data_IF_964980191650
#
_entry.id   IF_964980191650
#
_cell.length_a   1.000
_cell.length_b   1.000
_cell.length_c   1.000
_cell.angle_alpha   90.00
_cell.angle_beta   90.00
_cell.angle_gamma   90.00
#
_symmetry.space_group_name_H-M   'P 1'
#
loop_
_entity.id
_entity.type
_entity.pdbx_description
1 polymer ?
#
# COMPACT_ATOMS: atom_id res chain seq x y z
N UNK A 1 15.96 -1.22 63.89
CA UNK A 1 14.79 -1.72 62.55
C UNK A 1 14.33 -0.90 62.05
N UNK A 2 13.87 0.34 62.06
CA UNK A 2 12.87 1.55 61.61
C UNK A 2 14.20 1.70 60.11
N UNK A 3 15.44 1.91 60.22
CA UNK A 3 16.28 2.53 59.30
C UNK A 3 16.13 1.96 58.06
N UNK A 4 16.57 0.93 58.44
CA UNK A 4 17.07 0.15 57.43
C UNK A 4 14.88 -0.10 56.31
N UNK A 5 14.18 -0.47 56.79
CA UNK A 5 12.57 -0.34 56.28
C UNK A 5 12.56 1.18 55.22
N UNK A 6 12.78 2.26 55.93
CA UNK A 6 12.62 3.67 55.02
C UNK A 6 13.34 3.57 53.78
N UNK A 7 14.43 3.44 54.36
CA UNK A 7 16.04 3.32 52.90
C UNK A 7 15.73 2.75 52.10
N UNK A 8 14.87 1.09 52.07
CA UNK A 8 14.41 0.28 51.35
C UNK A 8 13.06 0.86 50.27
N UNK A 9 11.78 1.32 51.36
CA UNK A 9 11.29 2.32 50.68
C UNK A 9 11.70 3.00 49.57
N UNK A 10 12.35 4.22 50.14
CA UNK A 10 12.43 5.32 48.89
C UNK A 10 13.76 4.58 47.97
N UNK A 11 14.54 3.50 47.94
CA UNK A 11 14.69 2.80 46.95
C UNK A 11 13.80 2.10 45.84
N UNK A 12 12.94 1.76 46.82
CA UNK A 12 11.54 1.31 46.10
C UNK A 12 11.06 2.19 44.98
N UNK A 13 10.87 3.42 45.58
CA UNK A 13 10.01 4.41 44.89
C UNK A 13 10.82 4.63 43.57
N UNK A 14 12.18 5.11 44.30
CA UNK A 14 12.94 5.53 43.19
C UNK A 14 13.07 4.91 41.83
N UNK A 15 13.23 3.06 41.76
CA UNK A 15 12.94 2.09 41.18
C UNK A 15 12.14 2.29 40.15
N UNK A 16 10.89 2.89 41.22
CA UNK A 16 9.24 2.70 40.31
C UNK A 16 9.30 3.79 39.70
N UNK A 17 10.01 5.06 39.86
CA UNK A 17 9.68 6.38 39.33
C UNK A 17 10.79 6.08 38.00
N UNK A 18 11.81 5.12 37.77
CA UNK A 18 12.51 5.13 36.57
C UNK A 18 12.09 4.31 35.63
N UNK A 19 10.30 3.11 36.35
CA UNK A 19 9.97 2.69 35.03
C UNK A 19 8.51 3.24 34.88
N UNK A 20 8.48 4.77 35.08
CA UNK A 20 7.31 5.64 34.14
C UNK A 20 7.98 6.23 33.13
N UNK A 21 9.05 6.72 32.70
CA UNK A 21 10.08 7.26 31.88
C UNK A 21 10.05 6.26 30.35
N UNK A 22 9.56 4.95 30.52
CA UNK A 22 10.61 3.96 29.65
C UNK A 22 9.37 3.83 28.92
N UNK A 23 8.22 4.34 28.39
CA UNK A 23 7.04 3.68 27.40
C UNK A 23 6.26 5.01 26.50
N UNK A 24 7.76 5.96 25.90
CA UNK A 24 7.34 6.12 24.69
C UNK A 24 8.97 6.22 23.75
N UNK A 25 8.61 5.17 23.17
CA UNK A 25 9.22 5.07 21.77
C UNK A 25 9.27 4.75 20.87
N UNK A 26 7.87 4.66 20.50
CA UNK A 26 7.41 4.20 19.26
C UNK A 26 8.37 5.26 18.09
N UNK A 27 9.45 4.39 17.34
CA UNK A 27 10.08 5.48 16.65
C UNK A 27 9.64 5.73 15.50
N UNK A 28 8.50 6.79 15.58
CA UNK A 28 8.03 7.60 14.31
C UNK A 28 8.87 8.25 14.01
N UNK A 29 9.99 7.54 12.77
CA UNK A 29 10.53 8.50 12.01
C UNK A 29 10.06 9.82 11.20
N UNK A 30 9.18 9.92 11.61
CA UNK A 30 8.31 11.22 10.93
C UNK A 30 8.55 12.48 12.09
N UNK A 31 9.35 13.39 11.45
CA UNK A 31 9.73 14.43 12.04
C UNK A 31 8.83 15.11 12.05
N UNK A 32 8.44 15.03 13.63
CA UNK A 32 7.40 15.81 14.49
C UNK A 32 7.59 17.01 14.09
N UNK A 33 7.47 17.99 13.42
CA UNK A 33 7.14 19.11 13.50
C UNK A 33 6.53 19.74 14.88
N UNK A 34 6.68 20.02 16.12
CA UNK A 34 6.05 20.81 16.59
C UNK A 34 5.10 22.06 16.46
N UNK A 35 3.87 21.45 16.25
CA UNK A 35 3.01 22.54 16.11
C UNK A 35 1.92 21.72 15.14
N UNK A 36 1.82 20.95 14.15
CA UNK A 36 1.09 20.67 13.51
C UNK A 36 -0.30 19.77 14.04
N UNK A 37 -1.82 20.67 13.77
CA UNK A 37 -2.87 19.85 14.16
C UNK A 37 -2.90 18.19 13.41
N UNK A 38 -3.56 17.39 14.12
CA UNK A 38 -3.62 16.70 13.40
C UNK A 38 -4.37 16.14 12.10
N UNK A 39 -4.75 17.48 11.49
CA UNK A 39 -5.95 17.67 10.53
C UNK A 39 -4.97 17.90 9.55
N UNK A 40 -3.63 18.73 10.22
CA UNK A 40 -2.63 19.58 9.04
C UNK A 40 -1.64 17.68 8.88
N UNK A 41 -1.90 17.44 9.61
CA UNK A 41 -0.58 15.68 9.47
C UNK A 41 -1.62 14.54 8.60
N UNK A 42 -2.41 14.61 8.67
CA UNK A 42 -3.34 13.75 7.57
C UNK A 42 -3.01 14.58 6.37
N UNK A 43 -3.44 15.85 6.13
CA UNK A 43 -3.39 16.51 4.89
C UNK A 43 -2.02 16.20 3.85
N UNK A 44 -1.09 16.55 4.93
CA UNK A 44 0.38 16.26 4.70
C UNK A 44 0.78 14.86 4.18
N UNK A 45 0.34 14.13 4.46
CA UNK A 45 0.60 12.33 4.95
C UNK A 45 -0.59 12.04 3.41
N UNK A 46 -1.55 12.62 3.05
CA UNK A 46 -2.39 12.72 1.81
C UNK A 46 -1.68 13.18 0.89
N UNK A 47 -1.17 14.48 0.67
CA UNK A 47 -0.36 14.79 -0.33
C UNK A 47 1.27 14.09 -0.63
N UNK A 48 1.81 13.39 0.27
CA UNK A 48 2.50 12.62 -0.15
C UNK A 48 2.12 10.98 -0.64
N UNK A 49 0.80 10.94 -0.84
CA UNK A 49 0.33 9.72 -1.34
C UNK A 49 0.03 10.26 -2.86
N UNK A 50 -0.29 11.33 -2.40
CA UNK A 50 -0.78 11.50 -4.11
C UNK A 50 0.58 11.83 -5.33
N UNK A 51 1.77 12.11 -4.33
CA UNK A 51 2.82 12.55 -5.28
C UNK A 51 3.40 11.19 -6.24
N UNK A 52 2.80 10.47 -5.98
CA UNK A 52 3.68 8.94 -6.62
C UNK A 52 2.67 8.66 -7.71
N UNK A 53 1.49 9.99 -8.41
CA UNK A 53 0.42 9.91 -9.51
C UNK A 53 0.68 11.61 -9.98
N UNK A 54 1.20 11.15 -11.28
CA UNK A 54 0.97 10.06 -12.22
C UNK A 54 2.63 9.41 -12.38
N UNK A 55 2.95 8.07 -12.45
CA UNK A 55 4.37 7.76 -12.58
C UNK A 55 3.62 6.94 -13.46
N UNK A 56 4.33 7.55 -14.82
CA UNK A 56 4.61 7.14 -16.25
C UNK A 56 5.37 5.56 -16.52
N UNK A 57 6.49 5.17 -15.96
CA UNK A 57 7.54 4.65 -15.87
C UNK A 57 7.67 4.00 -14.52
N UNK A 58 6.37 2.84 -14.52
CA UNK A 58 6.64 2.15 -13.49
C UNK A 58 7.84 1.79 -12.96
N UNK A 59 9.37 1.37 -13.52
CA UNK A 59 10.69 1.43 -13.31
C UNK A 59 11.05 2.73 -12.05
N UNK A 60 10.33 3.69 -12.07
CA UNK A 60 10.43 4.48 -11.22
C UNK A 60 10.45 4.63 -9.82
N UNK A 61 9.04 3.35 -9.65
CA UNK A 61 9.10 2.54 -8.49
C UNK A 61 10.29 2.35 -7.46
N UNK A 62 11.24 1.72 -8.19
CA UNK A 62 12.28 1.27 -7.60
C UNK A 62 13.13 2.55 -6.78
N UNK A 63 13.42 2.84 -7.01
CA UNK A 63 13.59 4.65 -6.55
C UNK A 63 12.93 5.02 -6.03
N UNK A 64 11.39 4.86 -5.36
CA UNK A 64 10.25 6.11 -4.89
C UNK A 64 10.52 5.44 -3.41
N UNK A 65 10.83 6.49 -2.24
CA UNK A 65 10.37 5.91 -1.30
C UNK A 65 8.65 6.11 -1.11
N UNK A 66 8.27 4.89 -0.36
CA UNK A 66 6.62 4.82 0.01
C UNK A 66 6.43 4.95 1.65
N UNK A 67 5.21 4.67 1.73
CA UNK A 67 5.02 4.74 3.54
C UNK A 67 5.20 3.26 4.15
N UNK A 68 5.95 3.39 4.69
CA UNK A 68 6.33 1.69 5.06
C UNK A 68 5.84 1.77 7.03
N UNK A 69 4.81 0.28 7.26
CA UNK A 69 4.88 0.35 8.56
C UNK A 69 5.32 -0.75 8.84
N UNK A 70 6.04 -0.38 9.64
CA UNK A 70 6.69 -1.91 10.83
C UNK A 70 8.30 -0.94 10.73
N UNK A 71 8.76 -2.15 11.53
CA UNK A 71 10.69 -2.03 11.45
C UNK A 71 10.85 -2.97 10.40
N UNK A 72 11.77 -2.45 9.30
CA UNK A 72 12.47 -2.99 8.58
C UNK A 72 14.26 -2.95 8.91
N UNK A 73 14.69 -4.09 8.46
CA UNK A 73 15.85 -4.36 8.91
C UNK A 73 16.75 -3.00 8.40
N UNK A 74 18.05 -2.49 8.38
CA UNK A 74 18.62 -1.48 8.18
C UNK A 74 19.02 -1.58 6.51
N UNK A 75 18.90 -0.85 5.91
CA UNK A 75 19.14 -1.31 4.51
C UNK A 75 17.85 -1.80 3.25
N UNK A 76 17.53 -2.32 3.94
CA UNK A 76 15.85 -3.05 3.49
C UNK A 76 15.70 -1.74 2.68
N UNK A 77 15.11 -1.67 1.00
CA UNK A 77 14.28 -0.55 0.14
C UNK A 77 13.30 -1.01 0.60
N UNK A 78 12.55 -2.49 1.08
CA UNK A 78 11.13 -2.63 0.52
C UNK A 78 10.97 -3.50 -0.66
N UNK A 79 9.19 -3.18 -0.98
CA UNK A 79 8.76 -3.60 -2.34
C UNK A 79 7.46 -2.91 -2.16
N UNK A 80 7.24 -2.18 -3.60
CA UNK A 80 5.90 -2.01 -3.97
C UNK A 80 4.96 -2.97 -4.85
N UNK A 81 3.52 -3.26 -4.14
CA UNK A 81 2.64 -3.12 -4.68
C UNK A 81 1.73 -2.29 -4.84
N UNK A 82 1.57 -2.41 -6.56
CA UNK A 82 0.70 -1.87 -7.53
C UNK A 82 -0.34 -3.12 -8.24
N UNK A 83 -1.40 -2.31 -8.27
CA UNK A 83 -2.53 -3.51 -8.69
C UNK A 83 -3.95 -2.26 -9.52
N UNK A 84 -4.30 -2.37 -10.52
CA UNK A 84 -5.39 -2.01 -10.70
C UNK A 84 -6.56 -2.91 -11.35
N UNK A 85 -7.31 -2.88 -11.16
CA UNK A 85 -8.92 -3.82 -11.73
C UNK A 85 -9.63 -2.76 -11.78
N UNK A 86 -10.24 -3.43 -12.96
CA UNK A 86 -11.88 -2.79 -13.79
C UNK A 86 -12.93 -4.15 -13.26
N UNK A 87 -13.76 -3.88 -12.88
CA UNK A 87 -14.93 -4.50 -12.84
C UNK A 87 -15.96 -3.84 -13.75
N UNK A 88 -16.51 -4.62 -14.82
CA UNK A 88 -17.91 -4.63 -15.21
C UNK A 88 -18.94 -5.17 -15.80
N UNK A 89 -20.13 -4.84 -14.61
CA UNK A 89 -21.53 -5.75 -15.14
C UNK A 89 -21.78 -6.23 -16.16
N UNK A 90 -22.20 -7.29 -16.42
CA UNK A 90 -22.77 -7.77 -17.42
C UNK A 90 -24.64 -7.93 -17.51
N UNK A 91 -24.91 -8.44 -18.67
CA UNK A 91 -26.36 -7.79 -19.14
C UNK A 91 -27.29 -9.40 -17.95
N UNK A 92 -26.69 -10.06 -17.65
CA UNK A 92 -27.05 -11.65 -16.97
C UNK A 92 -26.93 -11.35 -15.41
N UNK A 93 -26.33 -9.99 -15.09
CA UNK A 93 -25.82 -9.91 -13.50
C UNK A 93 -24.62 -10.43 -12.89
N UNK A 94 -23.88 -11.03 -13.80
CA UNK A 94 -22.74 -11.87 -14.14
C UNK A 94 -22.00 -10.28 -13.82
N UNK A 95 -20.69 -10.30 -13.15
CA UNK A 95 -19.18 -9.16 -13.01
C UNK A 95 -18.33 -9.93 -13.73
N UNK A 96 -17.74 -9.30 -14.43
CA UNK A 96 -16.07 -9.07 -14.67
C UNK A 96 -14.97 -8.38 -14.52
N UNK A 97 -14.50 -8.77 -13.42
CA UNK A 97 -13.39 -8.15 -13.27
C UNK A 97 -12.30 -8.83 -13.84
N UNK A 98 -11.72 -7.51 -14.83
CA UNK A 98 -10.09 -7.73 -15.23
C UNK A 98 -8.81 -7.10 -14.60
N UNK A 99 -7.48 -7.42 -14.03
CA UNK A 99 -6.78 -6.43 -13.64
C UNK A 99 -5.33 -7.17 -13.60
N UNK A 100 -4.51 -6.31 -12.90
CA UNK A 100 -3.28 -6.66 -12.87
C UNK A 100 -2.42 -6.01 -11.58
N UNK A 101 -2.11 -7.06 -10.97
CA UNK A 101 -0.90 -6.65 -9.50
C UNK A 101 0.00 -7.19 -9.98
N UNK A 102 1.17 -6.23 -9.43
CA UNK A 102 2.63 -6.46 -9.69
C UNK A 102 3.29 -6.07 -8.35
N UNK A 103 4.51 -6.85 -8.03
CA UNK A 103 5.53 -6.39 -6.91
C UNK A 103 6.77 -6.04 -7.59
N UNK A 104 6.84 -5.11 -7.12
CA UNK A 104 8.23 -4.80 -7.42
C UNK A 104 9.48 -5.07 -6.13
N UNK A 105 10.17 -5.29 -6.40
CA UNK A 105 11.25 -5.45 -5.05
C UNK A 105 12.38 -4.32 -5.58
N UNK A 106 12.36 -4.17 -4.52
CA UNK A 106 13.24 -2.80 -4.40
C UNK A 106 15.34 -3.30 -4.21
N UNK A 107 14.89 -4.01 -3.60
CA UNK A 107 16.35 -4.52 -3.34
C UNK A 107 17.13 -5.17 -4.36
N UNK A 108 16.38 -5.82 -4.90
CA UNK A 108 16.76 -6.87 -6.02
C UNK A 108 16.59 -6.16 -7.59
N UNK A 109 15.17 -5.21 -7.37
CA UNK A 109 15.41 -4.15 -8.86
C UNK A 109 14.42 -5.55 -9.53
N UNK A 110 13.39 -6.19 -9.34
CA UNK A 110 12.88 -7.16 -9.73
C UNK A 110 11.62 -6.92 -10.11
N UNK A 111 10.90 -7.51 -10.81
CA UNK A 111 8.88 -7.12 -10.77
C UNK A 111 8.51 -8.37 -11.36
N UNK A 112 7.79 -9.18 -10.55
CA UNK A 112 6.86 -9.92 -11.54
C UNK A 112 5.11 -9.88 -10.41
N UNK A 113 4.08 -10.52 -11.16
CA UNK A 113 3.49 -10.33 -11.21
C UNK A 113 2.03 -11.50 -11.88
N UNK A 114 1.01 -11.01 -11.59
CA UNK A 114 -0.19 -11.65 -12.04
C UNK A 114 -1.25 -10.86 -12.98
N UNK A 115 -1.66 -11.13 -14.35
CA UNK A 115 -2.88 -10.30 -14.87
C UNK A 115 -4.07 -11.56 -14.55
N UNK A 116 -4.98 -10.86 -13.97
CA UNK A 116 -6.44 -11.97 -13.85
C UNK A 116 -7.75 -11.80 -14.08
N UNK A 117 -8.10 -12.76 -14.87
CA UNK A 117 -9.95 -12.36 -15.04
C UNK A 117 -10.79 -13.47 -14.22
N UNK A 118 -11.17 -12.89 -13.28
CA UNK A 118 -12.29 -13.05 -12.78
C UNK A 118 -13.90 -12.94 -12.96
N UNK A 119 -15.08 -14.12 -13.07
CA UNK A 119 -16.11 -14.06 -13.51
C UNK A 119 -16.61 -14.74 -12.61
N UNK A 120 -17.83 -13.52 -11.93
CA UNK A 120 -18.27 -13.72 -10.63
C UNK A 120 -20.01 -13.95 -11.16
N UNK A 121 -20.52 -14.98 -10.88
CA UNK A 121 -22.52 -15.11 -11.42
C UNK A 121 -22.77 -15.38 -9.78
N UNK A 122 -23.84 -15.16 -10.05
CA UNK A 122 -25.06 -15.61 -9.17
C UNK A 122 -25.86 -16.52 -10.26
N UNK A 123 -26.49 -17.68 -9.17
CA UNK A 123 -27.22 -18.68 -9.32
C UNK A 123 -28.78 -18.13 -9.16
N UNK A 124 -29.92 -18.89 -9.91
CA UNK A 124 -31.05 -18.67 -9.22
C UNK A 124 -31.81 -19.15 -7.85
N UNK A 125 -30.50 -19.43 -7.15
CA UNK A 125 -31.01 -19.14 -5.79
C UNK A 125 -30.26 -18.31 -5.18
N UNK A 126 -29.70 -17.39 -5.60
CA UNK A 126 -28.87 -16.56 -4.87
C UNK A 126 -27.41 -16.76 -4.61
N UNK A 127 -26.91 -18.13 -5.10
CA UNK A 127 -25.79 -18.49 -4.34
C UNK A 127 -24.42 -18.57 -5.66
N UNK A 128 -23.00 -17.61 -5.05
CA UNK A 128 -22.35 -16.49 -5.70
C UNK A 128 -21.10 -17.75 -5.94
N UNK A 129 -21.02 -17.89 -7.41
CA UNK A 129 -19.68 -18.37 -8.29
C UNK A 129 -18.35 -17.72 -8.81
N UNK A 130 -17.45 -17.95 -8.22
CA UNK A 130 -16.41 -16.77 -9.11
C UNK A 130 -14.76 -18.29 -9.67
N UNK A 131 -14.94 -17.48 -10.90
CA UNK A 131 -14.07 -18.15 -11.37
C UNK A 131 -12.84 -17.23 -12.09
N UNK A 132 -11.58 -17.81 -11.58
CA UNK A 132 -10.34 -16.52 -12.04
C UNK A 132 -9.74 -17.53 -12.83
N UNK A 133 -9.30 -17.04 -13.95
CA UNK A 133 -7.70 -17.19 -14.32
C UNK A 133 -6.63 -16.51 -14.06
N UNK A 134 -5.47 -17.00 -13.96
CA UNK A 134 -4.17 -16.06 -13.85
C UNK A 134 -3.05 -16.30 -15.22
N UNK A 135 -2.31 -15.19 -15.25
CA UNK A 135 -1.26 -15.46 -16.27
C UNK A 135 -0.11 -14.69 -15.39
N UNK A 136 0.44 -15.75 -14.86
CA UNK A 136 1.90 -15.09 -14.50
C UNK A 136 2.62 -14.13 -15.59
N UNK A 137 3.19 -13.05 -14.85
CA UNK A 137 3.75 -11.96 -15.57
C UNK A 137 5.20 -11.31 -15.19
N UNK A 138 5.75 -11.11 -15.40
CA UNK A 138 7.01 -10.06 -15.19
C UNK A 138 7.59 -8.71 -15.87
N UNK A 139 8.10 -7.20 -15.72
CA UNK A 139 8.55 -6.13 -15.86
C UNK A 139 9.77 -6.71 -16.45
N UNK A 140 10.07 -6.07 -17.40
CA UNK A 140 11.29 -5.67 -18.12
C UNK A 140 11.64 -4.35 -19.07
N UNK A 141 12.30 -3.22 -18.77
CA UNK A 141 12.04 -2.17 -19.24
C UNK A 141 10.98 -1.67 -19.63
N UNK A 142 10.28 -1.33 -18.64
CA UNK A 142 9.04 -0.42 -18.29
C UNK A 142 7.78 -1.39 -19.13
N UNK A 143 8.29 -2.45 -19.46
CA UNK A 143 7.12 -3.62 -20.30
C UNK A 143 6.50 -4.50 -19.28
N UNK A 144 5.56 -5.05 -19.70
CA UNK A 144 4.68 -6.39 -19.28
C UNK A 144 5.16 -7.36 -20.23
N UNK A 145 5.65 -8.39 -19.51
CA UNK A 145 6.07 -9.70 -20.17
C UNK A 145 5.35 -11.02 -19.75
N UNK A 146 4.27 -11.94 -20.31
CA UNK A 146 3.82 -13.10 -19.78
C UNK A 146 4.88 -13.84 -19.76
N UNK A 147 4.99 -14.83 -18.51
CA UNK A 147 6.06 -15.54 -18.14
C UNK A 147 5.62 -16.98 -18.85
N UNK A 148 4.70 -17.30 -19.30
CA UNK A 148 4.62 -18.56 -20.14
C UNK A 148 3.83 -17.90 -21.17
N UNK A 149 3.51 -18.91 -22.43
CA UNK A 149 2.96 -18.70 -23.67
C UNK A 149 1.54 -18.28 -23.53
N UNK A 150 0.61 -17.90 -24.30
CA UNK A 150 -0.80 -17.21 -24.08
C UNK A 150 -1.17 -17.51 -25.07
N UNK A 151 -2.40 -18.85 -25.45
CA UNK A 151 -2.49 -19.20 -26.83
C UNK A 151 -4.10 -17.91 -27.15
N UNK A 152 -4.74 -17.44 -26.42
CA UNK A 152 -5.61 -16.52 -26.49
C UNK A 152 -4.99 -14.84 -26.93
N UNK A 153 -4.31 -14.80 -28.05
CA UNK A 153 -4.00 -13.52 -28.72
C UNK A 153 -4.57 -12.25 -28.15
N UNK A 154 -6.25 -12.06 -27.87
CA UNK A 154 -6.83 -11.42 -27.18
C UNK A 154 -6.05 -10.93 -25.77
N UNK A 155 -6.13 -12.12 -24.97
CA UNK A 155 -5.45 -11.98 -23.43
C UNK A 155 -4.21 -11.37 -23.56
N UNK A 156 -3.26 -12.06 -24.09
CA UNK A 156 -1.82 -11.56 -24.98
C UNK A 156 -1.94 -9.81 -25.01
N UNK A 157 -2.74 -9.55 -25.96
CA UNK A 157 -2.74 -8.25 -25.92
C UNK A 157 -3.16 -7.08 -24.75
N UNK A 158 -4.11 -7.67 -23.69
CA UNK A 158 -4.70 -7.05 -23.00
C UNK A 158 -3.40 -6.99 -21.44
N UNK A 159 -2.53 -7.95 -21.68
CA UNK A 159 -1.69 -8.20 -20.68
C UNK A 159 -0.02 -7.29 -21.57
N UNK A 160 0.04 -7.33 -22.38
CA UNK A 160 1.19 -6.34 -23.16
C UNK A 160 0.63 -4.87 -22.84
N UNK A 161 -0.65 -4.57 -23.42
CA UNK A 161 -0.77 -3.14 -22.99
C UNK A 161 -1.51 -2.53 -21.97
N UNK A 162 -1.48 -3.32 -20.85
CA UNK A 162 -2.06 -2.98 -19.72
C UNK A 162 -1.55 -1.98 -18.81
N UNK A 163 -2.32 -0.86 -18.68
CA UNK A 163 -1.67 0.51 -17.68
C UNK A 163 -2.55 0.45 -16.46
N UNK A 164 -1.73 0.12 -15.81
CA UNK A 164 -2.01 0.44 -13.85
C UNK A 164 -2.63 2.32 -14.07
N UNK A 165 -3.71 2.48 -13.42
CA UNK A 165 -4.08 3.53 -12.81
C UNK A 165 -2.87 4.74 -12.38
N UNK A 166 -1.90 4.52 -11.70
CA UNK A 166 -1.02 5.16 -11.17
C UNK A 166 -0.26 5.98 -12.57
N UNK A 167 -0.04 5.17 -13.55
CA UNK A 167 0.39 6.18 -14.63
C UNK A 167 -0.38 6.68 -15.51
N UNK A 168 -1.46 6.88 -15.20
CA UNK A 168 -2.28 8.10 -16.00
C UNK A 168 -3.44 8.63 -15.13
N UNK A 169 -3.75 8.19 -13.70
CA UNK A 169 -4.18 8.87 -12.67
C UNK A 169 -3.89 10.28 -12.72
N UNK A 170 -4.32 11.48 -12.95
CA UNK A 170 -4.26 12.92 -12.61
C UNK A 170 -5.04 13.54 -10.96
N UNK A 171 -4.49 13.78 -10.12
CA UNK A 171 -5.20 14.26 -9.03
C UNK A 171 -4.88 15.57 -8.75
N UNK A 172 -4.54 16.49 -9.64
CA UNK A 172 -4.17 17.68 -9.55
C UNK A 172 -5.36 18.22 -9.13
N UNK A 173 -6.47 17.56 -9.60
CA UNK A 173 -7.67 18.54 -10.16
C UNK A 173 -8.38 18.48 -8.29
N UNK A 174 -7.90 17.33 -7.46
CA UNK A 174 -8.19 17.19 -6.14
C UNK A 174 -7.25 18.60 -5.33
N UNK A 175 -6.90 19.58 -5.59
CA UNK A 175 -6.47 19.94 -4.89
C UNK A 175 -7.22 21.06 -3.92
N UNK A 176 -8.80 20.53 -4.08
CA UNK A 176 -10.00 21.20 -2.86
C UNK A 176 -9.32 20.31 -1.30
N UNK A 177 -8.80 18.97 -1.65
CA UNK A 177 -8.53 18.20 -0.37
C UNK A 177 -7.86 19.01 0.60
N UNK A 178 -7.32 19.85 0.53
CA UNK A 178 -6.84 21.15 1.16
C UNK A 178 -7.77 22.02 2.02
N UNK A 179 -8.94 22.15 1.24
CA UNK A 179 -9.96 22.99 1.85
C UNK A 179 -10.94 22.47 2.72
N UNK A 180 -10.57 21.25 2.25
CA UNK A 180 -11.71 19.97 2.75
C UNK A 180 -11.90 19.62 4.53
N UNK A 181 -12.91 19.60 5.14
CA UNK A 181 -13.00 19.14 6.76
C UNK A 181 -12.80 17.92 6.78
N UNK A 182 -11.61 17.56 7.78
CA UNK A 182 -10.81 16.34 8.14
C UNK A 182 -11.44 16.03 9.71
N UNK A 183 -12.87 14.87 9.40
CA UNK A 183 -13.49 14.61 10.38
C UNK A 183 -12.46 13.36 10.73
N UNK A 184 -12.05 13.39 12.47
CA UNK A 184 -11.33 12.39 12.99
C UNK A 184 -11.74 11.50 13.92
N UNK A 185 -12.33 9.74 13.89
CA UNK A 185 -12.99 9.58 15.03
C UNK A 185 -11.57 8.55 15.49
N UNK A 186 -11.71 8.58 16.90
CA UNK A 186 -10.38 8.07 17.75
C UNK A 186 -10.92 7.10 17.80
#
# INVERSE_FOLDING_TARGET
MGYFKRVLLYIIVMVLSVFIIGCDKSSDTSEKSKGDSKEEQIKKSFAKTLDVYPTKNLEDFYDKEGYRDGEFKKGDKGKWVIRSEMTTELKNENMVSKGMVIRLNRNSRTCTGEYFVRIVKEDSEGKVYSDERKYPVKMENNKIIPLKPIDDEKVKKEIEEFKFFVQYGNFKELENYKDGEVTYNP
#
